data_IF_810663572842
#
_entry.id   IF_810663572842
#
_cell.length_a   1.000
_cell.length_b   1.000
_cell.length_c   1.000
_cell.angle_alpha   90.00
_cell.angle_beta   90.00
_cell.angle_gamma   90.00
#
_symmetry.space_group_name_H-M   'P 1'
#
loop_
_entity.id
_entity.type
_entity.pdbx_description
1 polymer ?
#
# COMPACT_ATOMS: atom_id res chain seq x y z
N UNK A 1 8.23 11.40 -7.27
CA UNK A 1 7.19 12.13 -6.40
C UNK A 1 6.84 12.77 -5.28
N UNK A 2 6.67 13.75 -4.52
CA UNK A 2 7.01 13.79 -2.73
C UNK A 2 6.12 13.06 -2.38
N UNK A 3 6.12 12.07 -1.75
CA UNK A 3 4.71 12.02 -0.78
C UNK A 3 3.53 12.80 -0.38
N UNK A 4 2.53 12.43 -0.40
CA UNK A 4 1.28 13.31 0.05
C UNK A 4 1.32 13.00 1.10
N UNK A 5 0.57 13.56 2.26
CA UNK A 5 0.03 12.99 3.75
C UNK A 5 -0.62 11.71 3.73
N UNK A 6 -1.22 11.80 2.67
CA UNK A 6 -2.44 10.32 2.27
C UNK A 6 -2.10 9.28 1.97
N UNK A 7 -0.51 9.20 1.10
CA UNK A 7 0.15 8.09 0.64
C UNK A 7 0.95 7.90 2.03
N UNK A 8 1.54 8.15 2.70
CA UNK A 8 2.06 8.05 4.25
C UNK A 8 1.06 7.78 5.14
N UNK A 9 -0.33 8.27 5.39
CA UNK A 9 -1.16 7.54 6.28
C UNK A 9 -1.21 6.27 5.83
N UNK A 10 -1.68 5.91 4.50
CA UNK A 10 -2.19 4.69 3.97
C UNK A 10 -1.01 3.91 4.19
N UNK A 11 0.17 3.93 3.64
CA UNK A 11 1.91 3.37 3.84
C UNK A 11 1.85 3.08 5.71
N UNK A 12 1.32 3.76 6.50
CA UNK A 12 1.59 3.40 7.97
C UNK A 12 -0.03 2.95 7.76
N UNK A 13 -0.81 2.42 7.67
CA UNK A 13 -1.86 1.24 7.62
C UNK A 13 -1.79 -0.19 6.76
N UNK A 14 -0.60 -0.19 5.99
CA UNK A 14 -0.22 -0.80 5.41
C UNK A 14 0.89 -1.70 6.76
N UNK A 15 1.99 -0.68 7.16
CA UNK A 15 2.64 -1.27 8.08
C UNK A 15 2.26 -2.17 9.16
N UNK A 16 1.21 -1.57 9.80
CA UNK A 16 0.14 -1.94 11.52
C UNK A 16 0.32 -3.16 10.83
N UNK A 17 -0.84 -3.82 9.36
CA UNK A 17 -0.44 -5.20 9.05
C UNK A 17 0.49 -6.17 8.78
N UNK A 18 1.41 -5.63 8.12
CA UNK A 18 2.99 -5.82 8.81
C UNK A 18 3.20 -6.63 9.62
N UNK A 19 3.36 -5.45 10.75
CA UNK A 19 3.84 -5.76 11.96
C UNK A 19 2.80 -6.88 12.58
N UNK A 20 1.44 -7.04 12.92
CA UNK A 20 0.89 -8.08 12.99
C UNK A 20 1.03 -9.06 12.21
N UNK A 21 1.58 -9.63 11.22
CA UNK A 21 1.85 -10.75 10.76
C UNK A 21 3.60 -10.99 10.19
N UNK A 22 4.44 -10.17 11.58
CA UNK A 22 6.04 -10.69 11.53
C UNK A 22 6.54 -10.48 9.93
N UNK A 23 6.37 -9.99 9.10
CA UNK A 23 6.41 -9.91 7.32
C UNK A 23 6.05 -8.55 6.92
N UNK A 24 6.83 -8.14 6.12
CA UNK A 24 6.64 -6.62 5.63
C UNK A 24 6.36 -6.97 4.16
N UNK A 25 5.73 -8.25 3.74
CA UNK A 25 5.12 -8.30 2.51
C UNK A 25 3.49 -8.95 2.78
N UNK A 26 2.46 -7.89 2.22
CA UNK A 26 1.04 -7.84 2.16
C UNK A 26 0.38 -8.44 0.91
N UNK A 27 -0.50 -9.04 0.86
CA UNK A 27 -1.10 -9.94 -0.51
C UNK A 27 -1.82 -8.19 -1.39
N UNK A 28 -1.55 -8.41 -2.51
CA UNK A 28 -2.84 -7.36 -3.30
C UNK A 28 -4.14 -7.30 -2.35
N UNK A 29 -4.69 -8.31 -2.23
CA UNK A 29 -6.04 -8.51 -1.48
C UNK A 29 -6.28 -7.48 -0.20
N UNK A 30 -5.32 -7.79 0.91
CA UNK A 30 -5.38 -7.02 1.99
C UNK A 30 -5.17 -5.74 1.85
N UNK A 31 -4.43 -5.12 0.81
CA UNK A 31 -4.13 -3.95 0.62
C UNK A 31 -5.39 -3.18 -0.45
N UNK A 32 -6.19 -4.08 -1.26
CA UNK A 32 -7.48 -3.59 -1.90
C UNK A 32 -8.08 -2.88 -0.30
N UNK A 33 -8.89 -4.25 0.48
CA UNK A 33 -9.14 -4.12 1.60
C UNK A 33 -9.16 -2.43 2.35
N UNK A 34 -7.88 -2.71 2.70
CA UNK A 34 -7.22 -1.27 3.03
C UNK A 34 -8.16 0.24 2.04
N UNK A 35 -7.62 0.27 0.64
CA UNK A 35 -8.50 0.98 -0.26
C UNK A 35 -9.69 1.19 0.12
N UNK A 36 -10.16 0.05 0.36
CA UNK A 36 -11.79 0.17 0.28
C UNK A 36 -12.13 0.53 1.69
N UNK A 37 -11.49 0.35 2.78
CA UNK A 37 -11.90 1.40 3.85
C UNK A 37 -11.56 2.85 4.53
N UNK A 38 -10.82 3.22 3.29
CA UNK A 38 -10.58 4.45 3.14
C UNK A 38 -11.54 5.27 1.85
N UNK A 39 -11.92 4.55 1.03
CA UNK A 39 -12.79 4.65 0.00
C UNK A 39 -11.96 5.73 -0.69
N UNK A 40 -10.61 4.72 -1.20
CA UNK A 40 -9.88 4.91 -2.23
C UNK A 40 -10.47 4.12 -3.40
N UNK A 41 -11.05 4.90 -4.54
CA UNK A 41 -11.97 4.73 -5.56
C UNK A 41 -11.15 3.75 -6.47
N UNK A 42 -12.13 2.59 -6.99
CA UNK A 42 -11.60 1.47 -7.64
C UNK A 42 -10.68 1.73 -8.83
N UNK A 43 -11.21 2.71 -9.41
CA UNK A 43 -10.36 3.18 -10.63
C UNK A 43 -9.07 4.09 -10.41
N UNK A 44 -8.85 4.41 -9.17
CA UNK A 44 -7.58 5.54 -8.99
C UNK A 44 -6.52 4.20 -8.13
N UNK A 45 -7.04 2.95 -7.92
CA UNK A 45 -6.30 2.14 -6.92
C UNK A 45 -4.98 1.70 -7.76
N UNK A 46 -5.11 1.38 -8.53
CA UNK A 46 -3.78 1.03 -9.69
C UNK A 46 -3.15 2.34 -9.25
N UNK A 47 -3.63 3.76 -10.23
CA UNK A 47 -2.71 4.49 -10.33
C UNK A 47 -2.34 5.14 -8.63
N UNK A 48 -2.88 4.91 -7.50
CA UNK A 48 -2.28 5.35 -6.53
C UNK A 48 -1.41 4.24 -5.81
N UNK A 49 -1.30 3.18 -6.28
CA UNK A 49 -0.49 2.18 -5.71
C UNK A 49 0.96 2.12 -6.57
N UNK A 50 0.72 3.14 -7.84
CA UNK A 50 1.90 3.09 -8.56
C UNK A 50 2.54 4.51 -8.44
N UNK A 51 1.67 5.45 -7.47
CA UNK A 51 2.33 6.47 -6.93
C UNK A 51 2.96 5.49 -5.51
N UNK A 52 2.76 5.10 -4.73
CA UNK A 52 2.99 4.49 -3.58
C UNK A 52 4.32 3.93 -3.97
N UNK A 53 4.57 3.17 -5.15
CA UNK A 53 6.00 2.60 -5.71
C UNK A 53 6.64 3.56 -5.91
N UNK A 54 6.12 4.52 -6.75
CA UNK A 54 7.43 5.64 -7.46
C UNK A 54 8.11 6.37 -5.86
N UNK A 55 6.87 6.42 -4.91
CA UNK A 55 6.95 7.41 -3.99
C UNK A 55 7.98 6.30 -2.74
N UNK A 56 8.60 5.17 -3.33
CA UNK A 56 9.29 4.11 -2.42
C UNK A 56 8.57 3.75 -1.37
N UNK A 57 7.31 4.15 -0.82
CA UNK A 57 6.18 3.58 0.47
C UNK A 57 6.31 1.77 0.41
N UNK A 58 5.95 1.37 -1.00
CA UNK A 58 5.64 -0.44 -1.59
C UNK A 58 6.86 -0.64 -2.57
N UNK A 59 6.77 -1.45 -2.38
CA UNK A 59 7.66 -2.11 -3.96
C UNK A 59 6.64 -3.46 -4.12
N UNK A 60 6.59 -3.22 -5.33
CA UNK A 60 5.78 -4.11 -6.03
C UNK A 60 6.44 -5.97 -6.04
N UNK A 61 6.23 -6.97 -5.37
CA UNK A 61 7.36 -8.30 -5.78
C UNK A 61 7.13 -9.11 -6.62
N UNK A 62 5.47 -9.51 -7.22
CA UNK A 62 4.88 -10.31 -8.14
C UNK A 62 3.20 -9.80 -7.96
N UNK A 63 2.55 -10.22 -8.58
CA UNK A 63 1.27 -10.04 -9.56
C UNK A 63 0.27 -10.32 -7.80
N UNK A 64 0.47 -10.97 -6.76
CA UNK A 64 -0.04 -10.64 -5.74
C UNK A 64 0.41 -10.27 -4.68
N UNK A 65 1.78 -9.82 -4.45
CA UNK A 65 2.26 -9.02 -3.06
C UNK A 65 3.16 -8.26 -3.12
N UNK A 66 3.13 -7.40 -2.62
CA UNK A 66 4.06 -6.19 -2.12
C UNK A 66 4.51 -6.23 -1.00
N UNK A 67 5.94 -5.85 -0.83
CA UNK A 67 6.71 -5.43 0.43
C UNK A 67 6.43 -3.79 0.75
N UNK A 68 6.08 -3.32 1.84
CA UNK A 68 6.24 -2.16 2.57
C UNK A 68 7.35 -1.56 3.11
N UNK A 69 7.78 -0.31 2.60
CA UNK A 69 9.29 0.13 2.94
C UNK A 69 9.37 1.29 4.02
N UNK A 70 8.29 1.39 4.49
CA UNK A 70 8.53 2.43 5.65
C UNK A 70 8.35 1.80 6.95
#
# INVERSE_FOLDING_TARGET
MKPTSWHIFIAEKLKVKCDKNYNNTLKRKEIMKIFWKYNISTTMRNTFLKEMEDMKLVKWINKQNYKVLI
#
